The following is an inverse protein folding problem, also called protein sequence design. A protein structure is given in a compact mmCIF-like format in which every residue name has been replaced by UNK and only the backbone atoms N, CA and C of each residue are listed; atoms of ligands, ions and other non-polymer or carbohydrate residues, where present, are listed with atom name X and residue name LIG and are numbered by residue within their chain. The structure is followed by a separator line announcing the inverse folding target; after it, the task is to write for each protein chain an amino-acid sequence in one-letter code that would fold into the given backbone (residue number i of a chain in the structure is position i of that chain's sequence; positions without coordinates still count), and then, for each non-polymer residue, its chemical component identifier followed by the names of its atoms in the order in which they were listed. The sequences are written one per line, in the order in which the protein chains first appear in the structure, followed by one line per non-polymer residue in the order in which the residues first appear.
data_IF_008790293175
#
_entry.id   IF_008790293175
#
_cell.length_a   1.000
_cell.length_b   1.000
_cell.length_c   1.000
_cell.angle_alpha   90.00
_cell.angle_beta   90.00
_cell.angle_gamma   90.00
#
_symmetry.space_group_name_H-M   'P 1'
#
loop_
_entity.id
_entity.type
_entity.pdbx_description
1 polymer ?
#
# COMPACT_ATOMS: atom_id res chain seq x y z
N UNK A 1 -2.66 23.05 -31.52
CA UNK A 1 -2.18 23.53 -30.27
C UNK A 1 -3.22 22.77 -29.31
N UNK A 2 -2.62 21.69 -28.84
CA UNK A 2 -3.04 21.08 -27.56
C UNK A 2 -2.78 21.75 -26.69
N UNK A 3 -3.46 22.73 -25.89
CA UNK A 3 -3.34 22.99 -24.78
C UNK A 3 -2.26 22.35 -23.71
N UNK A 4 -0.99 22.63 -23.34
CA UNK A 4 -0.18 22.00 -22.60
C UNK A 4 -1.09 21.95 -21.30
N UNK A 5 -1.33 20.12 -21.20
CA UNK A 5 -2.55 19.75 -20.00
C UNK A 5 -1.61 20.40 -18.81
N UNK A 6 -2.89 21.84 -18.46
CA UNK A 6 -2.83 21.91 -17.18
C UNK A 6 -2.17 21.19 -15.80
N UNK A 7 -0.82 21.13 -15.39
CA UNK A 7 -0.18 20.33 -14.74
C UNK A 7 -0.91 19.23 -13.91
N UNK A 8 -1.47 18.00 -14.46
CA UNK A 8 -2.31 17.07 -13.65
C UNK A 8 -1.31 17.17 -11.87
N UNK A 9 -2.44 17.18 -10.97
CA UNK A 9 -1.49 17.01 -9.17
C UNK A 9 -2.21 15.67 -8.74
N UNK A 10 -1.79 15.42 -7.87
CA UNK A 10 -2.31 14.16 -6.96
C UNK A 10 -3.74 14.55 -6.56
N UNK A 11 -3.95 16.02 -6.21
CA UNK A 11 -5.18 15.92 -5.78
C UNK A 11 -6.36 16.10 -7.24
N UNK A 12 -6.16 16.13 -7.93
CA UNK A 12 -7.01 16.20 -9.32
C UNK A 12 -7.45 14.71 -9.62
N UNK A 13 -6.39 13.56 -8.96
CA UNK A 13 -6.98 12.06 -8.57
C UNK A 13 -7.82 11.80 -7.64
N UNK A 14 -7.36 12.57 -6.33
CA UNK A 14 -8.07 12.23 -5.28
C UNK A 14 -9.34 12.64 -4.90
N UNK A 15 -9.88 13.62 -5.63
CA UNK A 15 -10.79 14.34 -5.21
C UNK A 15 -12.06 13.66 -5.71
N UNK A 16 -12.12 12.84 -6.76
CA UNK A 16 -13.51 11.89 -7.13
C UNK A 16 -13.35 10.68 -6.27
N UNK A 17 -12.36 10.45 -5.32
CA UNK A 17 -12.43 9.33 -4.58
C UNK A 17 -13.09 10.00 -3.30
N UNK A 18 -12.37 11.30 -2.84
CA UNK A 18 -12.87 11.75 -1.87
C UNK A 18 -14.37 11.67 -1.76
N UNK A 19 -15.01 12.32 -3.17
CA UNK A 19 -16.45 12.38 -3.17
C UNK A 19 -17.18 11.54 -2.84
N UNK A 20 -16.65 10.21 -3.75
CA UNK A 20 -17.45 8.72 -2.88
C UNK A 20 -17.30 8.46 -2.20
N UNK A 21 -16.38 8.77 -1.07
CA UNK A 21 -16.03 8.40 0.36
C UNK A 21 -17.36 9.20 1.59
N UNK A 22 -17.18 10.33 0.87
CA UNK A 22 -17.91 11.13 1.41
C UNK A 22 -19.55 11.00 1.56
N UNK A 23 -20.08 10.46 0.27
CA UNK A 23 -21.45 10.17 -0.58
C UNK A 23 -21.93 8.81 0.70
N UNK A 24 -20.33 8.22 0.76
CA UNK A 24 -20.65 6.84 1.28
C UNK A 24 -21.47 7.25 2.90
N UNK A 25 -20.26 7.69 3.65
CA UNK A 25 -20.05 8.39 4.62
C UNK A 25 -21.37 9.09 5.18
N UNK A 26 -21.89 9.87 4.45
CA UNK A 26 -22.47 11.00 5.25
C UNK A 26 -24.68 9.90 4.90
N UNK A 27 -24.15 8.90 4.21
CA UNK A 27 -25.28 7.51 3.86
C UNK A 27 -25.58 7.07 5.35
N UNK A 28 -24.21 7.08 6.05
CA UNK A 28 -24.18 6.43 7.41
C UNK A 28 -25.02 6.79 8.74
N UNK A 29 -25.62 7.69 8.12
CA UNK A 29 -26.04 8.74 9.52
C UNK A 29 -25.75 9.47 10.21
N UNK A 30 -24.28 9.53 9.80
CA UNK A 30 -23.64 10.85 11.02
C UNK A 30 -24.16 12.29 10.70
N UNK A 31 -25.15 12.45 12.06
CA UNK A 31 -25.06 14.02 11.99
C UNK A 31 -23.75 15.45 12.70
N UNK A 32 -22.86 15.35 11.93
CA UNK A 32 -22.16 16.32 11.55
C UNK A 32 -22.21 17.28 10.94
N UNK A 33 -23.19 18.37 11.25
CA UNK A 33 -23.92 19.63 9.82
C UNK A 33 -22.77 20.49 9.38
N UNK A 34 -21.34 20.18 10.51
CA UNK A 34 -20.50 21.53 10.26
C UNK A 34 -19.37 20.93 9.51
N UNK A 35 -18.80 19.98 9.80
CA UNK A 35 -17.86 19.04 9.30
C UNK A 35 -17.61 19.34 7.88
N UNK A 36 -16.65 20.03 6.88
CA UNK A 36 -16.18 20.34 5.52
C UNK A 36 -15.35 18.31 5.64
N UNK A 37 -16.33 17.34 5.78
CA UNK A 37 -15.66 15.63 5.55
C UNK A 37 -14.94 16.12 4.42
N UNK A 38 -15.11 16.55 3.26
CA UNK A 38 -14.12 16.53 1.89
C UNK A 38 -12.79 16.54 1.96
N UNK A 39 -12.59 18.21 2.66
CA UNK A 39 -11.67 18.15 2.90
C UNK A 39 -10.80 17.75 3.77
N UNK A 40 -11.40 17.00 5.26
CA UNK A 40 -10.93 15.70 6.04
C UNK A 40 -10.29 14.88 5.07
N UNK A 41 -10.70 14.14 4.48
CA UNK A 41 -10.41 12.75 3.66
C UNK A 41 -9.36 13.36 2.78
N UNK A 42 -9.29 14.15 2.17
CA UNK A 42 -8.45 14.43 1.63
C UNK A 42 -6.72 15.09 1.87
N UNK A 43 -7.29 15.99 3.03
CA UNK A 43 -6.00 16.09 3.83
C UNK A 43 -5.20 14.85 4.57
N UNK A 44 -6.17 13.40 5.10
CA UNK A 44 -5.95 12.62 5.01
C UNK A 44 -5.20 11.95 4.54
N UNK A 45 -5.72 11.58 3.26
CA UNK A 45 -5.05 11.12 2.42
C UNK A 45 -3.88 11.09 1.32
N UNK A 46 -3.91 12.76 1.66
CA UNK A 46 -2.31 13.71 1.63
C UNK A 46 -1.21 13.11 2.70
N UNK A 47 -1.75 12.40 3.76
CA UNK A 47 -0.78 12.10 4.50
C UNK A 47 -0.74 13.35 6.11
N UNK A 48 -1.59 14.03 5.62
CA UNK A 48 -1.37 15.47 6.43
C UNK A 48 -2.20 15.19 7.92
N UNK A 49 -1.67 15.29 9.40
CA UNK A 49 -2.15 15.19 10.48
C UNK A 49 -2.98 15.57 10.67
N UNK A 50 -4.41 15.12 10.97
CA UNK A 50 -6.00 15.38 10.86
C UNK A 50 -6.65 14.81 12.35
N UNK A 51 -6.94 16.32 13.04
CA UNK A 51 -7.23 15.66 14.24
C UNK A 51 -9.18 15.81 14.16
N UNK A 52 -10.38 14.84 14.55
CA UNK A 52 -11.01 15.02 14.69
C UNK A 52 -11.92 13.86 15.41
N UNK A 53 -12.76 13.97 15.88
CA UNK A 53 -13.56 13.19 16.88
C UNK A 53 -14.26 12.18 15.99
N UNK A 54 -14.32 12.32 14.73
CA UNK A 54 -14.86 10.91 13.92
C UNK A 54 -14.14 9.84 13.13
N UNK A 55 -12.91 10.19 13.45
CA UNK A 55 -11.42 9.55 13.65
C UNK A 55 -11.92 8.28 14.63
N UNK A 56 -11.19 7.14 14.66
CA UNK A 56 -11.34 6.04 15.42
C UNK A 56 -9.70 6.44 16.23
N UNK A 57 -10.17 6.28 17.55
CA UNK A 57 -9.46 7.32 18.35
C UNK A 57 -7.98 6.31 18.09
N UNK A 58 -6.66 6.67 17.67
CA UNK A 58 -4.97 6.56 17.49
C UNK A 58 -4.48 6.35 19.31
N UNK A 59 -4.50 6.90 20.31
CA UNK A 59 -4.58 6.62 21.69
C UNK A 59 -4.81 5.52 22.38
N UNK A 60 -6.13 4.67 21.94
CA UNK A 60 -6.49 3.35 22.62
C UNK A 60 -5.63 3.13 22.96
N UNK A 61 -5.62 1.59 23.61
CA UNK A 61 -4.55 0.32 23.99
C UNK A 61 -4.65 0.02 22.84
N UNK A 62 -3.79 -0.89 21.95
CA UNK A 62 -4.07 -1.68 21.24
C UNK A 62 -5.23 -2.80 20.86
N UNK A 63 -5.34 -3.50 22.14
CA UNK A 63 -6.86 -4.34 22.80
C UNK A 63 -7.89 -3.71 22.08
N UNK A 64 -7.75 -2.53 22.88
CA UNK A 64 -9.14 -1.27 22.60
C UNK A 64 -9.44 -1.28 21.33
N UNK A 65 -8.19 -0.79 20.79
CA UNK A 65 -8.47 -0.14 19.79
C UNK A 65 -8.92 -1.58 18.37
N UNK A 66 -8.25 -2.96 18.44
CA UNK A 66 -8.90 -4.10 18.04
C UNK A 66 -10.29 -4.27 17.98
N UNK A 67 -10.59 -3.94 19.52
CA UNK A 67 -12.32 -4.43 19.63
C UNK A 67 -13.04 -3.55 19.14
N UNK A 68 -12.76 -1.91 19.17
CA UNK A 68 -13.78 -1.28 18.12
C UNK A 68 -13.72 -1.77 16.71
N UNK A 69 -12.79 -1.96 16.26
CA UNK A 69 -12.84 -2.50 14.67
C UNK A 69 -13.10 -3.65 14.72
N UNK A 70 -13.35 -4.14 15.27
CA UNK A 70 -14.29 -5.92 15.46
C UNK A 70 -15.39 -5.11 15.59
N UNK A 71 -16.23 -4.40 16.43
CA UNK A 71 -17.48 -3.65 16.62
C UNK A 71 -17.72 -2.82 15.07
N UNK A 72 -16.89 -2.54 14.36
CA UNK A 72 -17.40 -1.79 13.69
C UNK A 72 -17.95 -3.30 12.28
N UNK A 73 -16.54 -3.61 12.27
CA UNK A 73 -16.76 -4.72 11.25
C UNK A 73 -18.68 -5.63 11.37
N UNK A 74 -18.45 -6.05 12.87
CA UNK A 74 -19.82 -6.96 12.45
C UNK A 74 -21.12 -5.80 12.88
N UNK A 75 -20.74 -4.57 12.45
CA UNK A 75 -21.91 -3.36 12.40
C UNK A 75 -22.70 -3.43 13.77
N UNK A 76 -21.62 -3.53 14.93
CA UNK A 76 -22.51 -3.02 15.86
C UNK A 76 -21.93 -1.94 16.63
N UNK A 77 -21.66 -0.86 15.80
CA UNK A 77 -21.59 0.49 16.15
C UNK A 77 -21.68 0.96 15.24
N UNK A 78 -21.42 2.77 14.80
CA UNK A 78 -21.12 3.58 13.94
C UNK A 78 -19.98 3.47 13.66
N UNK A 79 -19.28 3.90 12.14
CA UNK A 79 -18.44 3.73 11.38
C UNK A 79 -17.94 4.68 11.93
N UNK A 80 -16.55 4.63 11.81
CA UNK A 80 -15.81 6.29 11.94
C UNK A 80 -15.23 6.55 10.33
N UNK A 81 -14.78 7.53 10.06
CA UNK A 81 -14.02 8.24 8.69
C UNK A 81 -13.16 7.43 8.23
N UNK A 82 -12.21 6.92 9.30
CA UNK A 82 -10.79 6.06 8.96
C UNK A 82 -11.26 4.81 8.57
N UNK A 83 -12.35 3.85 8.99
CA UNK A 83 -12.88 2.69 8.66
C UNK A 83 -13.19 2.90 7.42
N UNK A 84 -13.90 3.88 7.03
CA UNK A 84 -15.00 3.83 6.03
C UNK A 84 -14.28 4.19 4.71
N UNK A 85 -13.05 4.84 5.14
CA UNK A 85 -12.14 5.38 3.77
C UNK A 85 -11.29 3.78 3.52
N UNK A 86 -10.98 3.22 4.37
CA UNK A 86 -10.65 1.75 4.37
C UNK A 86 -11.50 0.75 3.35
N UNK A 87 -12.45 1.25 3.67
CA UNK A 87 -13.99 -0.05 3.21
C UNK A 87 -14.06 0.52 1.69
N UNK A 88 -14.27 1.68 1.16
CA UNK A 88 -14.38 2.16 0.59
C UNK A 88 -12.99 1.97 -0.45
N UNK A 89 -12.07 2.35 -0.29
CA UNK A 89 -10.88 2.26 -0.98
C UNK A 89 -10.57 0.69 -1.41
N UNK A 90 -10.76 -0.30 -0.54
CA UNK A 90 -10.86 -1.45 -0.66
C UNK A 90 -12.06 -2.32 -1.84
N UNK A 91 -12.74 -1.50 -2.11
CA UNK A 91 -13.66 -2.09 -2.92
C UNK A 91 -13.18 -1.03 -4.23
N UNK A 92 -13.08 -0.17 -4.38
CA UNK A 92 -11.58 0.58 -5.72
C UNK A 92 -11.05 -0.20 -6.10
N UNK A 93 -10.26 -0.64 -5.15
CA UNK A 93 -8.90 -1.13 -5.71
C UNK A 93 -8.48 -2.16 -6.70
N UNK A 94 -9.17 -3.01 -7.37
CA UNK A 94 -9.42 -3.49 -8.19
C UNK A 94 -9.94 -2.66 -9.57
N UNK A 95 -10.24 -1.86 -9.40
CA UNK A 95 -10.31 -0.61 -10.56
C UNK A 95 -9.72 0.11 -11.05
N UNK A 96 -8.90 0.91 -9.57
CA UNK A 96 -7.82 1.15 -9.78
C UNK A 96 -6.29 0.75 -10.09
N UNK A 97 -6.37 -0.81 -9.88
CA UNK A 97 -5.26 -1.49 -10.68
C UNK A 97 -5.34 -1.64 -12.19
N UNK A 98 -6.19 -1.95 -12.86
CA UNK A 98 -7.10 -1.67 -14.34
C UNK A 98 -6.20 -0.59 -14.41
N UNK A 99 -6.97 0.58 -13.82
CA UNK A 99 -6.67 2.31 -14.40
C UNK A 99 -5.24 2.52 -14.86
N UNK A 100 -4.64 2.43 -13.58
CA UNK A 100 -3.36 2.52 -13.49
C UNK A 100 -1.82 1.72 -14.10
N UNK A 101 -2.42 0.38 -13.71
CA UNK A 101 -0.93 -0.35 -14.56
C UNK A 101 -0.91 0.12 -16.06
N UNK A 102 0.36 0.09 -16.62
CA UNK A 102 0.43 0.83 -17.59
C UNK A 102 -0.24 2.04 -18.17
N UNK A 103 -0.33 2.99 -17.45
CA UNK A 103 -0.94 3.99 -17.59
C UNK A 103 0.41 5.36 -18.11
N UNK A 104 -0.49 6.39 -18.90
CA UNK A 104 0.37 7.35 -19.03
C UNK A 104 0.78 8.52 -18.01
N UNK A 105 0.44 8.43 -16.89
CA UNK A 105 0.61 9.43 -16.04
C UNK A 105 2.05 9.36 -16.05
N UNK A 106 2.39 10.65 -15.12
CA UNK A 106 3.80 10.92 -15.24
C UNK A 106 4.21 10.50 -13.81
N UNK A 107 5.68 9.79 -14.22
CA UNK A 107 6.53 8.97 -13.10
C UNK A 107 5.99 9.10 -11.73
N UNK A 108 6.52 10.47 -11.50
CA UNK A 108 6.77 11.22 -9.90
C UNK A 108 5.28 10.98 -9.36
N UNK A 109 3.80 11.22 -10.33
CA UNK A 109 2.70 11.56 -10.02
C UNK A 109 2.17 9.98 -9.43
N UNK A 110 2.54 9.09 -10.19
CA UNK A 110 2.29 7.52 -9.96
C UNK A 110 3.10 6.81 -8.40
N UNK A 111 4.01 7.46 -8.68
CA UNK A 111 4.68 7.34 -7.82
C UNK A 111 4.11 7.98 -6.20
N UNK A 112 3.49 9.22 -6.25
CA UNK A 112 3.00 9.91 -5.18
C UNK A 112 1.27 9.35 -4.99
N UNK A 113 0.74 8.30 -6.17
CA UNK A 113 -0.12 7.66 -5.57
C UNK A 113 -0.16 6.41 -5.27
N UNK A 114 0.89 5.76 -5.50
CA UNK A 114 1.24 4.60 -5.40
C UNK A 114 1.61 4.28 -3.64
N UNK A 115 2.53 5.17 -2.84
CA UNK A 115 2.30 5.76 -1.88
C UNK A 115 1.00 5.97 -1.07
N UNK A 116 0.41 6.50 -1.22
CA UNK A 116 -1.11 6.89 -0.47
C UNK A 116 -1.98 5.36 -1.17
N UNK A 117 -2.20 4.67 -2.40
CA UNK A 117 -2.34 3.31 -1.81
C UNK A 117 -2.05 2.42 -1.11
N UNK A 118 -0.28 2.35 -0.36
CA UNK A 118 0.24 1.88 0.33
C UNK A 118 -0.10 2.10 1.75
N UNK A 119 -0.35 3.56 1.88
CA UNK A 119 -0.76 3.58 3.18
C UNK A 119 -2.50 3.75 3.56
N UNK A 120 -3.36 3.39 2.47
CA UNK A 120 -4.77 3.47 3.24
C UNK A 120 -5.03 1.59 2.58
N UNK A 121 -4.17 0.74 2.39
CA UNK A 121 -3.68 -0.40 3.14
C UNK A 121 -4.06 -1.08 4.00
N UNK A 122 -3.62 0.03 5.13
CA UNK A 122 -3.63 -0.31 6.57
C UNK A 122 -4.97 -0.30 7.04
N UNK A 123 -5.74 0.38 6.46
CA UNK A 123 -7.48 0.35 6.90
C UNK A 123 -8.35 -0.52 6.13
N UNK A 124 -7.68 -0.79 5.02
CA UNK A 124 -8.60 -1.55 3.81
C UNK A 124 -7.79 -3.33 4.02
N UNK A 125 -7.00 -3.40 4.44
CA UNK A 125 -6.91 -5.14 5.08
C UNK A 125 -6.50 -4.58 5.85
N UNK A 126 -6.83 -6.30 6.43
CA UNK A 126 -7.02 -6.50 8.05
C UNK A 126 -7.48 -8.47 8.53
N UNK A 127 -6.83 -8.89 9.33
CA UNK A 127 -7.22 -9.72 9.66
C UNK A 127 -8.59 -10.34 9.93
N UNK A 128 -8.93 -11.34 9.48
CA UNK A 128 -10.71 -11.77 9.76
C UNK A 128 -11.01 -11.27 11.07
N UNK A 129 -12.08 -10.67 11.21
CA UNK A 129 -12.65 -10.91 12.53
C UNK A 129 -12.51 -11.70 13.20
N UNK A 130 -12.49 -12.95 13.38
CA UNK A 130 -12.31 -13.89 14.23
C UNK A 130 -10.85 -14.20 14.44
N UNK A 131 -10.19 -13.88 13.31
CA UNK A 131 -8.32 -13.95 13.96
C UNK A 131 -7.80 -12.73 14.70
N UNK A 132 -8.66 -11.40 14.60
CA UNK A 132 -8.22 -10.84 15.41
C UNK A 132 -8.84 -10.60 16.94
N UNK A 133 -9.94 -11.61 17.36
CA UNK A 133 -10.50 -11.82 18.42
C UNK A 133 -9.68 -12.90 19.39
N UNK A 134 -9.00 -13.86 18.06
CA UNK A 134 -7.82 -14.98 18.70
C UNK A 134 -6.88 -13.59 19.80
N UNK A 135 -6.41 -12.59 18.74
CA UNK A 135 -5.22 -12.01 19.28
C UNK A 135 -5.49 -11.41 20.42
N UNK A 136 -6.88 -10.52 20.72
CA UNK A 136 -7.09 -10.33 21.48
C UNK A 136 -7.20 -11.37 22.73
N UNK A 137 -7.88 -12.28 22.65
CA UNK A 137 -7.65 -13.65 23.54
C UNK A 137 -6.32 -13.72 24.23
N UNK A 138 -5.63 -13.81 23.28
CA UNK A 138 -3.99 -14.15 23.67
C UNK A 138 -3.58 -12.84 24.11
N UNK A 139 -4.10 -11.85 23.97
CA UNK A 139 -3.14 -10.60 24.97
C UNK A 139 -4.00 -10.80 26.21
N UNK A 140 -4.88 -11.08 26.44
CA UNK A 140 -6.09 -10.65 27.51
C UNK A 140 -5.55 -12.26 28.44
N UNK A 141 -5.10 -13.09 27.80
CA UNK A 141 -4.06 -13.92 28.97
C UNK A 141 -3.03 -14.33 29.23
N UNK A 142 -2.24 -13.23 28.50
CA UNK A 142 -0.90 -13.16 28.76
C UNK A 142 0.41 -13.47 27.93
N UNK A 143 -0.35 -14.04 27.13
CA UNK A 143 0.47 -15.05 25.98
C UNK A 143 1.01 -13.94 25.16
N UNK A 144 0.17 -12.88 24.61
CA UNK A 144 0.81 -11.75 23.65
C UNK A 144 0.75 -10.81 24.45
N UNK A 145 1.75 -9.51 24.04
CA UNK A 145 1.98 -8.29 24.74
C UNK A 145 2.18 -7.66 23.41
N UNK A 146 0.97 -6.71 23.20
CA UNK A 146 1.60 -5.09 22.50
C UNK A 146 2.10 -4.00 23.03
N UNK A 147 2.54 -3.77 24.41
CA UNK A 147 2.77 -3.00 24.61
C UNK A 147 3.96 -2.05 24.34
N UNK A 148 4.91 -2.77 23.29
CA UNK A 148 5.89 -2.61 21.90
C UNK A 148 6.05 -2.60 20.91
N UNK A 149 4.16 -2.43 20.80
CA UNK A 149 3.87 -2.63 18.96
C UNK A 149 4.28 -1.35 18.43
N UNK A 150 4.00 -0.13 19.10
CA UNK A 150 3.99 1.42 18.33
C UNK A 150 5.52 1.83 18.83
N UNK A 151 6.49 1.58 17.26
CA UNK A 151 7.75 1.84 16.42
C UNK A 151 8.42 2.06 18.21
N UNK A 152 8.64 0.94 18.53
CA UNK A 152 9.97 0.72 19.77
C UNK A 152 10.87 0.91 18.70
N UNK A 153 11.95 1.52 19.76
CA UNK A 153 13.37 1.31 19.79
C UNK A 153 13.90 0.00 19.56
N UNK A 154 14.54 -0.72 18.76
CA UNK A 154 15.28 -2.17 18.56
C UNK A 154 16.81 -2.24 18.69
N UNK A 155 17.54 -2.58 19.40
CA UNK A 155 18.57 -2.71 20.17
C UNK A 155 19.25 -4.02 19.72
N UNK A 156 20.05 -4.48 19.28
CA UNK A 156 20.93 -6.16 19.09
C UNK A 156 21.98 -6.03 20.14
N UNK A 157 21.61 -7.06 21.30
CA UNK A 157 22.66 -7.07 22.53
C UNK A 157 23.10 -8.52 22.14
N UNK A 158 24.16 -8.87 22.88
CA UNK A 158 25.21 -10.16 22.62
C UNK A 158 23.68 -11.41 22.58
N UNK A 159 23.04 -11.42 23.59
CA UNK A 159 22.05 -12.39 24.17
C UNK A 159 20.60 -12.29 23.64
N UNK A 160 20.28 -11.65 22.30
CA UNK A 160 19.03 -11.01 21.53
C UNK A 160 18.86 -9.75 21.12
N UNK A 161 17.42 -9.31 21.60
CA UNK A 161 17.04 -7.97 21.10
C UNK A 161 16.34 -7.12 22.21
N UNK A 162 16.58 -6.06 22.40
CA UNK A 162 16.22 -5.46 23.68
C UNK A 162 15.08 -4.29 22.81
N UNK A 163 13.44 -4.26 22.75
CA UNK A 163 12.74 -3.33 22.68
C UNK A 163 12.36 -2.35 23.39
N UNK A 164 12.44 -1.33 23.40
CA UNK A 164 12.19 -0.29 24.30
C UNK A 164 11.31 1.07 23.62
N UNK A 165 10.75 1.81 24.43
CA UNK A 165 9.95 3.11 23.73
C UNK A 165 9.88 3.98 25.62
N UNK A 166 9.09 5.10 25.46
CA UNK A 166 10.14 6.08 26.73
C UNK A 166 10.04 5.79 27.83
N UNK A 167 8.83 4.64 28.10
CA UNK A 167 8.41 4.33 29.11
C UNK A 167 8.38 2.45 29.38
N UNK A 168 8.82 1.56 28.67
CA UNK A 168 9.00 0.66 28.51
C UNK A 168 10.17 0.19 28.26
N UNK A 169 10.97 -1.07 28.95
CA UNK A 169 11.69 -1.77 27.94
C UNK A 169 11.95 -3.67 28.29
N UNK A 170 11.95 -4.24 27.37
CA UNK A 170 12.09 -5.15 27.43
C UNK A 170 13.12 -6.70 26.69
N UNK A 171 13.32 -7.45 27.09
CA UNK A 171 14.35 -8.27 26.52
C UNK A 171 13.55 -9.31 25.45
N UNK A 172 14.21 -9.72 24.45
CA UNK A 172 13.57 -11.02 23.65
C UNK A 172 14.93 -11.16 23.05
N UNK A 173 14.83 -13.06 23.07
CA UNK A 173 15.27 -14.16 23.17
C UNK A 173 15.37 -14.22 21.46
N UNK A 174 14.42 -13.82 20.66
CA UNK A 174 14.28 -13.84 19.30
C UNK A 174 13.50 -13.12 18.50
N UNK A 175 14.20 -12.85 17.58
CA UNK A 175 12.94 -11.79 16.82
C UNK A 175 12.88 -12.36 15.11
N UNK A 176 11.25 -12.25 14.83
CA UNK A 176 11.30 -12.81 13.31
C UNK A 176 10.44 -11.49 12.42
N UNK A 177 11.92 -11.31 11.68
CA UNK A 177 11.63 -10.38 10.43
C UNK A 177 10.47 -10.71 9.57
N UNK A 178 9.59 -10.79 9.61
CA UNK A 178 8.74 -10.64 8.63
C UNK A 178 8.50 -9.97 7.40
N UNK A 179 8.89 -8.90 7.30
CA UNK A 179 8.86 -7.65 6.71
C UNK A 179 10.05 -7.82 5.48
N UNK A 180 8.78 -8.07 4.31
CA UNK A 180 9.19 -7.95 3.08
C UNK A 180 9.87 -6.28 2.71
N UNK A 181 10.81 -5.90 1.89
CA UNK A 181 11.31 -4.73 1.49
C UNK A 181 10.72 -4.54 0.39
N UNK A 182 10.20 -3.06 0.52
CA UNK A 182 9.66 -2.65 -1.04
C UNK A 182 10.67 -2.64 -2.02
N UNK A 183 10.06 -2.51 -3.47
CA UNK A 183 11.07 -2.80 -4.85
C UNK A 183 11.51 -1.00 -5.04
N UNK A 184 12.89 -1.45 -4.69
CA UNK A 184 13.39 0.22 -4.87
C UNK A 184 14.93 -0.44 -5.59
N UNK A 185 14.75 -0.01 -6.64
CA UNK A 185 16.03 -0.13 -7.55
C UNK A 185 17.50 -0.03 -6.91
N UNK A 186 17.62 1.54 -6.02
CA UNK A 186 18.74 1.83 -6.04
C UNK A 186 19.16 1.16 -4.64
N UNK A 187 18.25 0.20 -4.07
CA UNK A 187 18.68 -0.92 -2.82
C UNK A 187 19.18 -2.15 -3.19
N UNK A 188 18.76 -2.55 -4.89
CA UNK A 188 19.24 -3.85 -5.45
C UNK A 188 20.88 -3.89 -4.68
N UNK A 189 21.25 -4.74 -4.62
CA UNK A 189 22.44 -5.58 -4.21
C UNK A 189 23.32 -6.30 -4.72
N UNK A 190 22.42 -6.64 -6.29
CA UNK A 190 22.68 -7.93 -6.84
C UNK A 190 24.08 -7.31 -8.21
N UNK A 191 24.78 -8.09 -8.34
CA UNK A 191 26.11 -7.43 -9.27
C UNK A 191 25.52 -7.58 -10.80
N UNK A 192 24.80 -8.62 -11.52
CA UNK A 192 24.04 -8.63 -12.34
C UNK A 192 22.80 -7.69 -13.14
N UNK A 193 22.16 -7.29 -11.94
CA UNK A 193 21.03 -6.39 -12.02
C UNK A 193 21.80 -4.85 -12.27
N UNK A 194 23.18 -4.73 -11.21
CA UNK A 194 23.24 -3.33 -11.40
C UNK A 194 23.94 -3.07 -12.46
N UNK A 195 24.79 -4.64 -13.63
CA UNK A 195 25.55 -4.63 -14.51
C UNK A 195 24.59 -3.77 -15.45
N UNK A 196 22.89 -4.44 -15.53
CA UNK A 196 22.30 -4.04 -16.38
C UNK A 196 21.64 -3.14 -16.38
N UNK A 197 21.21 -2.68 -14.89
CA UNK A 197 21.29 -0.77 -15.27
C UNK A 197 22.35 0.23 -15.62
N UNK A 198 24.06 -0.41 -15.32
CA UNK A 198 25.03 0.70 -16.39
C UNK A 198 25.20 0.21 -17.17
N UNK A 199 24.74 -0.97 -18.17
CA UNK A 199 24.63 -1.19 -19.46
C UNK A 199 23.57 -0.42 -20.26
N UNK A 200 22.52 0.40 -19.52
CA UNK A 200 21.45 0.44 -20.34
C UNK A 200 20.82 -0.56 -20.68
N UNK A 201 20.61 -1.59 -20.09
CA UNK A 201 19.81 -2.47 -20.44
C UNK A 201 18.26 -2.91 -19.64
N UNK A 202 18.17 -2.25 -18.51
CA UNK A 202 16.76 -1.92 -17.89
C UNK A 202 16.78 -0.68 -17.40
N UNK A 203 15.71 0.14 -17.34
CA UNK A 203 15.61 1.43 -17.15
C UNK A 203 14.57 1.13 -15.61
N UNK A 204 14.65 2.49 -14.57
CA UNK A 204 14.10 2.17 -13.78
C UNK A 204 12.47 2.87 -14.31
N UNK A 205 11.65 2.76 -13.51
CA UNK A 205 9.83 3.21 -13.92
C UNK A 205 10.71 4.78 -13.01
N UNK A 206 10.76 4.61 -12.00
CA UNK A 206 10.90 5.73 -10.64
C UNK A 206 12.19 5.55 -9.46
N UNK A 207 12.81 6.81 -9.16
CA UNK A 207 13.89 6.08 -8.87
C UNK A 207 13.63 6.11 -7.53
N UNK A 208 12.20 5.62 -6.73
CA UNK A 208 11.73 4.95 -5.59
C UNK A 208 11.17 3.85 -5.89
N UNK A 209 11.04 3.13 -7.33
CA UNK A 209 10.24 2.00 -7.50
C UNK A 209 11.06 0.71 -8.75
N UNK A 210 10.46 0.05 -8.73
CA UNK A 210 10.94 -0.76 -9.87
C UNK A 210 11.42 -0.58 -11.00
N UNK A 211 11.45 -1.70 -11.53
CA UNK A 211 12.40 -1.54 -13.37
C UNK A 211 11.17 -1.73 -14.40
N UNK A 212 10.89 -0.26 -14.85
CA UNK A 212 10.13 -0.28 -16.26
C UNK A 212 9.45 -0.97 -17.20
N UNK A 213 8.27 -1.38 -17.22
CA UNK A 213 8.66 -2.91 -18.16
C UNK A 213 6.65 -1.79 -19.26
N UNK A 214 6.85 -3.06 -20.54
CA UNK A 214 5.93 -2.73 -21.07
C UNK A 214 4.68 -3.69 -20.73
N UNK A 215 3.57 -3.99 -21.62
CA UNK A 215 2.28 -5.00 -20.80
C UNK A 215 2.37 -6.28 -20.85
N UNK A 216 3.74 -6.95 -21.81
CA UNK A 216 4.21 -8.15 -21.68
C UNK A 216 4.79 -8.36 -20.62
N UNK A 217 5.49 -7.37 -19.61
CA UNK A 217 6.17 -7.83 -18.74
C UNK A 217 7.83 -7.73 -19.27
N UNK A 218 7.86 -7.29 -20.44
CA UNK A 218 9.65 -7.49 -20.88
C UNK A 218 10.05 -5.93 -20.59
N UNK A 219 11.11 -6.38 -20.10
CA UNK A 219 11.84 -4.76 -19.60
C UNK A 219 12.33 -3.62 -20.50
N UNK A 220 11.97 -2.51 -20.27
CA UNK A 220 12.33 -1.11 -21.53
C UNK A 220 13.78 -0.56 -20.80
N UNK A 221 14.52 -0.24 -22.33
CA UNK A 221 15.58 0.51 -21.94
C UNK A 221 15.30 2.07 -21.93
N UNK A 222 16.24 3.06 -21.97
CA UNK A 222 16.03 4.55 -21.97
C UNK A 222 15.67 4.68 -23.29
N UNK A 223 15.41 3.95 -24.29
CA UNK A 223 15.07 4.39 -25.83
C UNK A 223 13.39 3.88 -26.01
N UNK A 224 13.35 3.48 -24.99
CA UNK A 224 11.90 2.41 -25.22
C UNK A 224 11.91 1.54 -26.19
N UNK A 225 13.07 0.77 -26.02
CA UNK A 225 12.98 -0.57 -26.99
C UNK A 225 12.86 -1.53 -26.01
N UNK A 226 12.72 -2.78 -26.08
CA UNK A 226 11.89 -3.79 -25.81
C UNK A 226 13.08 -4.78 -25.74
N UNK A 227 13.73 -5.43 -24.48
CA UNK A 227 14.51 -6.43 -24.58
C UNK A 227 13.84 -7.75 -23.84
N UNK A 228 14.71 -8.89 -24.40
CA UNK A 228 13.95 -10.19 -24.03
C UNK A 228 14.40 -10.98 -22.28
N UNK A 229 14.12 -9.81 -21.47
CA UNK A 229 14.32 -10.23 -20.13
C UNK A 229 13.02 -9.67 -19.36
N UNK A 230 12.27 -10.45 -19.32
CA UNK A 230 10.89 -10.34 -18.12
C UNK A 230 11.24 -9.99 -16.60
N UNK A 231 10.36 -8.88 -16.60
CA UNK A 231 10.29 -8.54 -15.11
C UNK A 231 8.80 -8.68 -14.51
N UNK A 232 8.76 -9.67 -13.49
CA UNK A 232 7.43 -9.72 -12.82
C UNK A 232 7.17 -9.54 -11.39
N UNK A 233 6.10 -9.57 -10.40
CA UNK A 233 5.86 -8.80 -9.94
C UNK A 233 6.42 -7.71 -9.26
N UNK A 234 6.94 -7.46 -7.95
CA UNK A 234 7.95 -6.59 -7.11
C UNK A 234 8.61 -5.71 -7.48
N UNK A 235 9.13 -6.51 -8.34
CA UNK A 235 10.38 -5.32 -9.44
C UNK A 235 9.79 -4.89 -10.76
N UNK A 236 8.34 -5.05 -10.98
CA UNK A 236 7.89 -4.24 -12.41
C UNK A 236 7.34 -2.98 -11.61
N UNK A 237 7.02 -2.91 -10.10
CA UNK A 237 6.43 -1.69 -9.22
C UNK A 237 6.40 -0.75 -10.33
N UNK A 238 5.41 0.29 -10.14
CA UNK A 238 5.61 1.36 -11.13
C UNK A 238 4.61 1.26 -12.54
N UNK A 239 5.23 0.63 -13.63
CA UNK A 239 4.65 -0.23 -14.49
C UNK A 239 3.13 -1.32 -14.24
N UNK A 240 3.50 -1.38 -13.32
CA UNK A 240 2.41 -2.87 -13.01
C UNK A 240 2.10 -2.17 -11.19
N UNK A 241 0.87 -1.86 -11.17
CA UNK A 241 0.53 -1.38 -9.77
C UNK A 241 0.32 -2.57 -8.64
N UNK A 242 -0.45 -3.28 -9.00
CA UNK A 242 -0.83 -4.41 -8.13
C UNK A 242 0.03 -5.58 -7.71
N UNK A 243 1.28 -4.74 -7.77
CA UNK A 243 2.54 -6.61 -8.10
C UNK A 243 2.47 -6.88 -6.69
N UNK A 244 2.24 -6.95 -5.48
CA UNK A 244 2.16 -7.25 -3.81
C UNK A 244 1.16 -7.39 -3.31
N UNK A 245 -0.30 -7.73 -4.41
CA UNK A 245 -1.67 -8.01 -3.14
C UNK A 245 -1.77 -9.79 -4.00
N UNK A 246 -2.11 -10.56 -2.86
CA UNK A 246 -2.69 -11.79 -3.21
C UNK A 246 -3.51 -12.42 -4.00
N UNK A 247 -4.39 -11.24 -4.69
CA UNK A 247 -5.40 -11.05 -5.13
C UNK A 247 -4.47 -11.10 -7.15
N UNK A 248 -3.73 -10.70 -7.21
CA UNK A 248 -2.90 -10.99 -8.06
C UNK A 248 -1.57 -11.44 -8.74
N UNK A 249 -1.50 -12.88 -7.68
CA UNK A 249 -0.73 -13.37 -8.07
C UNK A 249 -0.89 -14.45 -9.34
N UNK A 250 -2.46 -14.46 -10.08
CA UNK A 250 -2.75 -14.98 -11.19
C UNK A 250 -3.47 -13.78 -11.96
N UNK A 251 -2.40 -12.38 -12.04
CA UNK A 251 -2.70 -11.19 -12.64
C UNK A 251 -2.81 -11.56 -14.42
N UNK A 252 -3.71 -10.97 -14.70
CA UNK A 252 -3.69 -10.72 -16.41
C UNK A 252 -2.74 -10.34 -16.68
N UNK A 253 -1.82 -9.77 -16.01
CA UNK A 253 -0.25 -9.10 -16.67
C UNK A 253 0.70 -10.41 -16.52
N UNK A 254 0.72 -11.28 -15.63
CA UNK A 254 1.20 -12.08 -15.87
C UNK A 254 0.54 -13.55 -17.04
N UNK A 255 -0.58 -13.38 -17.24
CA UNK A 255 -1.22 -14.03 -18.68
C UNK A 255 -0.93 -13.32 -19.81
N UNK A 256 -0.53 -12.05 -20.17
CA UNK A 256 -0.13 -11.19 -21.20
C UNK A 256 1.51 -11.33 -21.57
N UNK A 257 2.02 -11.78 -20.31
CA UNK A 257 3.60 -12.00 -20.42
C UNK A 257 3.56 -13.62 -20.89
N UNK A 258 3.06 -14.52 -20.51
CA UNK A 258 2.99 -16.06 -20.74
C UNK A 258 2.70 -16.09 -22.11
N UNK A 259 1.50 -15.61 -22.32
CA UNK A 259 1.01 -15.69 -23.85
C UNK A 259 2.10 -14.62 -25.14
N UNK A 260 2.98 -13.67 -24.20
CA UNK A 260 3.53 -12.76 -25.58
C UNK A 260 4.83 -14.15 -25.27
N UNK A 261 5.61 -14.71 -24.72
CA UNK A 261 6.40 -15.53 -24.53
C UNK A 261 5.97 -16.67 -25.30
N UNK A 262 5.05 -17.49 -25.21
CA UNK A 262 4.61 -18.51 -26.22
C UNK A 262 4.68 -17.90 -27.27
N UNK A 263 4.05 -17.09 -28.11
CA UNK A 263 3.71 -16.70 -29.51
C UNK A 263 5.24 -16.46 -30.10
N UNK A 264 6.01 -15.85 -29.23
CA UNK A 264 6.96 -15.13 -30.09
C UNK A 264 8.74 -16.29 -30.02
N UNK A 265 8.24 -17.43 -28.29
CA UNK A 265 9.20 -17.88 -28.71
C UNK A 265 9.42 -19.40 -28.93
N UNK A 266 8.22 -19.94 -28.75
CA UNK A 266 8.00 -21.30 -28.44
C UNK A 266 6.93 -22.02 -29.53
N UNK A 267 6.09 -20.92 -30.74
CA UNK A 267 5.04 -21.20 -31.69
C UNK A 267 6.48 -20.93 -32.33
N UNK A 268 6.79 -21.80 -33.31
CA UNK A 268 7.38 -21.20 -34.89
C UNK A 268 6.07 -20.97 -35.77
#
# INVERSE_FOLDING_TARGET
MQESPQHLKIENILAPIADIIQIIYERLEYDDSNTDIHSLILDWLMGKKVDSSIWLDKELSTVDYLKQACLMACGNQPFTLDYTIGQVWRQLQPTLYSIFTHSNLPPDLQSEFIKIDEFTKRYSYGPPVERVLQLIALSECGILDFGLASNPTIIEDKNGWILKNKSTEKKVHAMVNGVLASPNVKKINDPLINSLFSSNYLEPFHKELGIKTNENGCALTETESTIDIAVLGRNAKGSVYGVDAILECFSTETEKWSNHFVNTHLLE
#
